data_IF_887174356662
#
_entry.id   IF_887174356662
#
_cell.length_a   1.000
_cell.length_b   1.000
_cell.length_c   1.000
_cell.angle_alpha   90.00
_cell.angle_beta   90.00
_cell.angle_gamma   90.00
#
_symmetry.space_group_name_H-M   'P 1'
#
loop_
_entity.id
_entity.type
_entity.pdbx_description
1 polymer ?
#
# COMPACT_ATOMS: atom_id res chain seq x y z
N UNK A 1 -8.89 -26.76 -17.73
CA UNK A 1 -9.71 -26.53 -16.45
C UNK A 1 -9.39 -26.97 -14.78
N UNK A 2 -8.50 -25.35 -14.14
CA UNK A 2 -8.69 -25.83 -12.89
C UNK A 2 -9.45 -25.58 -11.80
N UNK A 3 -9.51 -26.64 -10.88
CA UNK A 3 -10.34 -27.12 -10.21
C UNK A 3 -10.47 -26.03 -9.52
N UNK A 4 -11.67 -25.23 -8.84
CA UNK A 4 -12.47 -24.59 -7.59
C UNK A 4 -11.52 -25.13 -6.47
N UNK A 5 -10.90 -24.19 -5.74
CA UNK A 5 -10.40 -24.08 -4.49
C UNK A 5 -11.39 -24.39 -3.88
N UNK A 6 -11.74 -25.50 -2.59
CA UNK A 6 -12.54 -25.84 -1.90
C UNK A 6 -11.89 -24.94 -0.92
N UNK A 7 -13.38 -24.10 -0.55
CA UNK A 7 -13.58 -23.50 0.38
C UNK A 7 -13.00 -23.95 2.37
N UNK A 8 -11.98 -24.26 2.11
CA UNK A 8 -11.19 -25.07 3.70
C UNK A 8 -10.70 -23.97 4.79
N UNK A 9 -11.98 -23.11 4.77
CA UNK A 9 -12.13 -22.76 6.42
C UNK A 9 -10.79 -23.30 7.24
N UNK A 10 -9.70 -23.46 7.45
CA UNK A 10 -9.11 -23.59 8.52
C UNK A 10 -9.40 -22.85 9.70
N UNK A 11 -9.89 -23.44 10.61
CA UNK A 11 -10.50 -22.83 11.93
C UNK A 11 -9.84 -21.52 12.73
N UNK A 12 -8.37 -21.27 11.85
CA UNK A 12 -7.36 -20.25 12.71
C UNK A 12 -7.04 -19.29 12.47
N UNK A 13 -8.07 -18.27 11.52
CA UNK A 13 -7.45 -17.68 10.38
C UNK A 13 -8.69 -16.80 10.58
N UNK A 14 -9.60 -16.05 11.70
CA UNK A 14 -10.03 -15.37 11.98
C UNK A 14 -9.83 -14.15 12.21
N UNK A 15 -10.34 -12.70 11.99
CA UNK A 15 -10.15 -11.50 12.52
C UNK A 15 -10.77 -11.59 13.95
N UNK A 16 -11.49 -12.23 14.48
CA UNK A 16 -11.67 -12.52 16.01
C UNK A 16 -10.87 -13.01 16.64
N UNK A 17 -10.04 -13.60 16.17
CA UNK A 17 -9.05 -14.53 16.48
C UNK A 17 -8.19 -13.27 17.44
N UNK A 18 -7.61 -12.10 17.12
CA UNK A 18 -6.77 -10.96 17.28
C UNK A 18 -7.53 -10.56 18.45
N UNK A 19 -6.44 -9.67 19.53
CA UNK A 19 -7.22 -8.77 20.11
C UNK A 19 -5.60 -7.94 20.31
N UNK A 20 -5.79 -6.64 20.36
CA UNK A 20 -5.21 -5.35 20.56
C UNK A 20 -5.13 -4.63 22.15
N UNK A 21 -4.04 -4.30 22.82
CA UNK A 21 -3.73 -3.93 24.14
C UNK A 21 -2.90 -2.60 23.69
N UNK A 22 -4.00 -1.37 24.23
CA UNK A 22 -2.93 -1.15 24.20
C UNK A 22 -1.93 -0.27 25.45
N UNK A 23 -0.56 -0.45 25.28
CA UNK A 23 0.36 -0.16 25.78
C UNK A 23 1.08 1.13 26.15
N UNK A 24 0.65 2.27 25.47
CA UNK A 24 0.87 3.60 25.29
C UNK A 24 0.28 4.52 24.52
N UNK A 25 -0.07 5.83 25.13
CA UNK A 25 -0.18 6.60 24.21
C UNK A 25 0.66 8.08 24.43
N UNK A 26 1.40 8.26 23.15
CA UNK A 26 1.99 9.75 23.28
C UNK A 26 1.76 10.43 22.12
N UNK A 27 1.20 11.89 22.96
CA UNK A 27 1.20 13.27 22.06
C UNK A 27 1.98 14.11 21.99
N UNK A 28 2.29 14.48 20.63
CA UNK A 28 3.11 15.68 20.80
C UNK A 28 2.80 16.57 19.72
N UNK A 29 3.56 17.89 20.20
CA UNK A 29 3.29 19.41 18.98
C UNK A 29 4.30 19.94 18.52
N UNK A 30 4.34 20.39 17.49
CA UNK A 30 5.56 20.57 17.23
C UNK A 30 5.87 20.55 15.55
N UNK A 31 6.91 21.10 15.29
CA UNK A 31 6.87 20.97 13.19
C UNK A 31 7.29 19.51 12.79
N UNK A 32 6.66 19.49 11.76
CA UNK A 32 6.46 18.14 11.25
C UNK A 32 7.93 17.34 11.03
N UNK A 33 7.95 16.37 11.61
CA UNK A 33 9.46 15.30 11.52
C UNK A 33 10.01 14.81 10.18
N UNK A 34 9.33 15.18 9.13
CA UNK A 34 9.49 14.64 7.67
C UNK A 34 9.64 15.62 6.98
N UNK A 35 11.16 16.52 6.87
CA UNK A 35 11.72 17.46 6.50
C UNK A 35 11.80 16.27 4.99
N UNK A 36 11.31 16.54 3.63
CA UNK A 36 11.83 15.79 2.46
C UNK A 36 13.43 15.73 2.53
N UNK A 37 14.90 15.44 2.94
CA UNK A 37 15.52 16.07 2.42
C UNK A 37 16.23 15.92 0.79
N UNK A 38 15.71 16.74 0.04
CA UNK A 38 15.74 16.88 -1.52
C UNK A 38 17.51 16.65 -1.31
N UNK A 39 17.62 15.65 -1.79
CA UNK A 39 18.78 15.30 -2.97
C UNK A 39 19.40 13.78 -3.16
N UNK A 40 19.26 13.10 -1.74
CA UNK A 40 19.44 11.72 -1.96
C UNK A 40 18.57 10.47 -2.74
N UNK A 41 19.41 10.37 -3.65
CA UNK A 41 19.31 8.91 -4.34
C UNK A 41 17.96 7.90 -3.32
N UNK A 42 16.54 8.19 -3.03
CA UNK A 42 16.27 7.13 -2.01
C UNK A 42 16.35 5.79 -2.75
N UNK A 43 16.16 5.20 -1.56
CA UNK A 43 15.99 3.54 -1.63
C UNK A 43 14.71 3.20 -1.71
N UNK A 44 14.04 2.66 -2.83
CA UNK A 44 12.83 2.26 -2.83
C UNK A 44 12.37 0.77 -3.48
N UNK A 45 13.42 -0.25 -3.11
CA UNK A 45 13.27 -1.48 -3.04
C UNK A 45 14.31 -2.21 -2.85
N UNK A 46 14.10 -3.06 -2.16
CA UNK A 46 15.44 -4.42 -1.56
C UNK A 46 15.00 -5.45 -2.33
N UNK A 47 15.89 -6.70 -3.07
CA UNK A 47 15.64 -7.99 -2.93
C UNK A 47 17.23 -8.26 -3.19
N UNK A 48 17.17 -9.36 -1.77
CA UNK A 48 18.46 -10.24 -1.30
C UNK A 48 19.64 -8.66 -1.71
N UNK A 49 20.54 -8.86 -2.70
CA UNK A 49 21.56 -7.82 -2.60
C UNK A 49 21.49 -6.61 -2.89
N UNK A 50 20.71 -7.35 -3.66
CA UNK A 50 20.45 -5.84 -4.87
C UNK A 50 19.50 -4.87 -4.02
N UNK A 51 19.72 -3.50 -4.69
CA UNK A 51 19.14 -2.21 -4.07
C UNK A 51 18.48 -1.49 -5.43
N UNK A 52 17.16 -1.24 -5.65
CA UNK A 52 16.84 -0.61 -6.48
C UNK A 52 16.65 1.42 -5.83
N UNK A 53 17.37 2.01 -6.57
CA UNK A 53 17.38 3.49 -6.00
C UNK A 53 16.50 4.01 -6.69
N UNK A 54 16.06 5.36 -6.37
CA UNK A 54 15.51 6.03 -7.10
C UNK A 54 15.63 7.83 -7.03
N UNK A 55 15.84 8.40 -8.32
CA UNK A 55 15.87 10.15 -8.01
C UNK A 55 15.22 10.81 -9.26
N UNK A 56 15.23 11.97 -9.19
CA UNK A 56 14.75 12.81 -9.83
C UNK A 56 15.52 12.32 -11.53
N UNK A 57 14.55 11.72 -12.72
CA UNK A 57 15.64 11.70 -13.82
C UNK A 57 15.99 10.38 -14.00
N UNK A 58 16.40 9.54 -13.36
CA UNK A 58 16.49 8.10 -13.20
C UNK A 58 16.03 7.11 -12.27
N UNK A 59 16.16 5.85 -12.76
CA UNK A 59 16.16 5.05 -11.34
C UNK A 59 17.13 3.99 -11.46
N UNK A 60 17.70 3.12 -10.57
CA UNK A 60 18.97 2.53 -11.11
C UNK A 60 19.08 1.45 -9.96
N UNK A 61 20.18 0.44 -10.12
CA UNK A 61 20.26 -1.10 -9.38
C UNK A 61 21.64 -0.89 -8.88
N UNK A 62 21.94 -1.19 -7.50
CA UNK A 62 23.29 -1.17 -6.80
C UNK A 62 23.46 -3.00 -6.32
N UNK A 63 24.42 -3.72 -6.64
CA UNK A 63 24.59 -4.51 -5.79
C UNK A 63 25.33 -4.46 -3.86
N UNK A 64 25.47 -5.68 -3.10
CA UNK A 64 25.78 -5.07 -1.70
C UNK A 64 27.35 -4.28 -1.02
N UNK A 65 28.06 -4.25 -2.41
CA UNK A 65 29.39 -3.72 -2.50
C UNK A 65 29.11 -2.26 -2.98
N UNK A 66 27.77 -1.90 -3.18
CA UNK A 66 27.78 -0.49 -3.80
C UNK A 66 27.53 -0.30 -5.10
N UNK A 67 28.06 -1.12 -6.03
CA UNK A 67 28.57 -0.89 -7.31
C UNK A 67 26.99 -0.78 -8.07
N UNK A 68 27.28 -0.09 -8.78
CA UNK A 68 26.49 0.48 -9.71
C UNK A 68 25.83 -0.77 -10.69
N UNK A 69 25.07 -1.73 -11.16
CA UNK A 69 24.85 -2.82 -11.73
C UNK A 69 24.34 -1.96 -13.61
N UNK A 70 22.92 -1.07 -13.29
CA UNK A 70 22.37 -0.32 -14.28
C UNK A 70 21.82 0.78 -13.98
N UNK A 71 21.98 1.26 -14.81
CA UNK A 71 20.84 3.33 -14.52
C UNK A 71 20.17 3.07 -16.01
N UNK A 72 19.00 3.23 -15.69
CA UNK A 72 17.79 3.81 -16.56
C UNK A 72 16.92 4.89 -16.33
N UNK A 73 16.88 5.73 -17.52
CA UNK A 73 16.60 7.36 -17.62
C UNK A 73 15.15 7.51 -17.61
N UNK A 74 14.49 7.98 -16.79
CA UNK A 74 12.68 8.12 -16.58
C UNK A 74 12.69 9.57 -16.76
N UNK A 75 11.55 10.41 -17.61
CA UNK A 75 11.34 11.84 -17.73
C UNK A 75 10.82 12.23 -16.08
N UNK A 76 10.58 11.43 -15.15
CA UNK A 76 9.93 11.43 -13.70
C UNK A 76 10.35 11.34 -12.78
N UNK A 77 10.20 11.28 -11.53
CA UNK A 77 10.62 10.80 -10.17
C UNK A 77 9.87 9.50 -9.89
N UNK A 78 10.78 8.33 -9.92
CA UNK A 78 10.68 7.34 -9.38
C UNK A 78 10.18 7.18 -7.88
N UNK A 79 8.89 7.04 -7.30
CA UNK A 79 8.44 6.94 -6.63
C UNK A 79 8.00 6.13 -5.26
N UNK A 80 7.63 4.90 -6.06
CA UNK A 80 8.46 3.35 -5.60
C UNK A 80 8.59 2.15 -6.61
N UNK A 81 9.04 1.39 -6.40
CA UNK A 81 9.99 0.30 -6.77
C UNK A 81 9.28 -0.90 -6.07
N UNK A 82 8.78 -2.16 -7.14
CA UNK A 82 8.13 -3.68 -6.62
C UNK A 82 9.15 -4.68 -7.84
N UNK A 83 9.85 -5.69 -7.11
CA UNK A 83 10.72 -6.21 -7.40
C UNK A 83 9.87 -7.92 -7.45
N UNK A 84 9.59 -8.56 -8.49
CA UNK A 84 9.05 -9.83 -8.91
C UNK A 84 9.85 -10.77 -9.73
N UNK A 85 10.44 -11.90 -9.61
CA UNK A 85 10.66 -12.34 -11.06
C UNK A 85 12.30 -12.33 -11.23
N UNK A 86 12.57 -11.70 -12.14
CA UNK A 86 13.54 -11.15 -13.34
C UNK A 86 12.98 -9.73 -13.66
N UNK A 87 11.98 -8.84 -12.90
CA UNK A 87 11.52 -8.23 -13.64
C UNK A 87 11.69 -7.05 -12.30
N UNK A 88 11.61 -5.61 -12.43
CA UNK A 88 11.35 -4.58 -11.37
C UNK A 88 9.92 -3.52 -12.18
N UNK A 89 9.28 -3.51 -11.22
CA UNK A 89 8.05 -2.26 -11.68
C UNK A 89 8.45 -1.23 -11.13
N UNK A 90 8.28 0.11 -11.55
CA UNK A 90 8.71 1.46 -10.62
C UNK A 90 7.18 2.06 -11.04
N UNK A 91 7.08 3.07 -10.38
CA UNK A 91 6.23 4.16 -10.72
C UNK A 91 6.57 4.95 -10.03
N UNK A 92 6.44 6.03 -11.52
CA UNK A 92 6.76 7.50 -11.24
C UNK A 92 6.11 8.59 -11.18
N UNK A 93 6.22 9.62 -10.17
CA UNK A 93 5.66 11.07 -10.41
C UNK A 93 6.12 11.79 -11.62
N UNK A 94 5.34 12.65 -12.63
CA UNK A 94 5.40 13.74 -13.44
C UNK A 94 6.35 14.95 -13.19
N UNK A 95 7.03 15.61 -13.17
CA UNK A 95 7.77 16.76 -12.86
C UNK A 95 6.37 17.83 -13.50
N UNK A 96 5.98 17.73 -14.69
CA UNK A 96 4.99 18.45 -15.26
C UNK A 96 3.31 18.02 -14.87
N UNK A 97 2.78 19.17 -14.85
CA UNK A 97 0.81 18.62 -14.94
C UNK A 97 0.79 18.15 -15.70
N UNK A 98 0.06 16.96 -16.02
CA UNK A 98 -0.35 15.74 -17.13
C UNK A 98 -2.21 16.24 -17.33
N UNK A 99 -2.85 15.44 -17.41
CA UNK A 99 -4.37 15.48 -17.51
C UNK A 99 -4.66 14.23 -16.20
N UNK A 100 -3.47 13.87 -16.14
CA UNK A 100 -3.30 12.55 -14.61
C UNK A 100 -2.95 13.16 -13.58
N UNK A 101 -3.09 14.63 -13.73
CA UNK A 101 -2.18 15.45 -12.03
C UNK A 101 -0.78 15.23 -12.30
N UNK A 102 0.10 14.97 -11.03
CA UNK A 102 1.69 14.42 -11.46
C UNK A 102 1.89 12.68 -11.75
N UNK A 103 0.84 12.34 -11.89
CA UNK A 103 0.79 11.00 -12.43
C UNK A 103 2.05 10.33 -13.38
N UNK A 104 3.10 10.05 -13.41
CA UNK A 104 4.10 9.40 -14.38
C UNK A 104 3.80 8.03 -14.94
N UNK A 105 4.67 8.05 -15.93
CA UNK A 105 4.41 6.34 -16.32
C UNK A 105 4.79 5.19 -15.14
N UNK A 106 4.70 4.27 -15.25
CA UNK A 106 4.99 2.89 -14.78
C UNK A 106 6.07 2.09 -15.41
N UNK A 107 7.20 2.37 -15.37
CA UNK A 107 8.28 1.19 -15.59
C UNK A 107 8.28 -0.01 -15.76
N UNK A 108 8.24 -0.83 -16.44
CA UNK A 108 8.22 -2.38 -16.38
C UNK A 108 9.76 -2.98 -16.61
N UNK A 109 10.87 -2.91 -15.96
CA UNK A 109 12.19 -2.99 -16.14
C UNK A 109 12.75 -4.35 -15.88
N UNK A 110 13.57 -5.04 -16.78
CA UNK A 110 14.22 -6.19 -16.71
C UNK A 110 15.05 -6.11 -15.40
N UNK A 111 15.36 -6.64 -14.75
CA UNK A 111 16.32 -6.90 -13.37
C UNK A 111 17.52 -6.89 -13.40
N UNK A 112 18.08 -7.77 -14.57
CA UNK A 112 20.09 -8.21 -14.91
C UNK A 112 20.60 -6.60 -15.73
N UNK A 113 19.62 -5.95 -16.01
CA UNK A 113 20.15 -4.75 -17.22
C UNK A 113 19.66 -3.85 -17.53
N UNK A 114 18.62 -3.41 -16.66
CA UNK A 114 17.73 -2.37 -16.55
C UNK A 114 17.27 -1.95 -18.07
N UNK A 115 17.21 -2.74 -18.94
CA UNK A 115 16.22 -2.69 -19.91
C UNK A 115 14.84 -2.29 -19.81
N UNK A 116 14.05 -1.67 -20.71
CA UNK A 116 12.98 -1.27 -20.33
C UNK A 116 12.12 -2.45 -21.27
N UNK A 117 10.99 -2.85 -20.53
CA UNK A 117 10.16 -4.35 -21.43
C UNK A 117 8.86 -3.58 -21.37
N UNK A 118 7.98 -2.77 -20.93
CA UNK A 118 6.86 -2.14 -21.15
C UNK A 118 6.91 -0.92 -19.90
N UNK A 119 6.10 -0.49 -21.38
CA UNK A 119 5.53 1.55 -20.47
C UNK A 119 4.06 1.47 -20.17
N UNK A 120 3.69 1.41 -19.13
CA UNK A 120 2.49 0.83 -18.22
C UNK A 120 1.83 1.84 -17.64
N UNK A 121 0.66 2.14 -16.79
CA UNK A 121 0.19 3.01 -16.52
C UNK A 121 -0.52 2.54 -14.95
N UNK A 122 -0.38 3.48 -13.97
CA UNK A 122 -0.69 3.00 -12.86
C UNK A 122 0.16 3.93 -11.15
N UNK A 123 -1.30 3.95 -10.38
CA UNK A 123 -0.44 5.29 -9.41
C UNK A 123 0.17 3.98 -8.12
N UNK A 124 -0.82 2.62 -7.95
CA UNK A 124 0.07 1.99 -7.26
C UNK A 124 0.07 0.81 -7.67
N UNK A 125 0.88 -0.08 -7.35
CA UNK A 125 1.72 -1.40 -7.81
C UNK A 125 2.08 -2.36 -6.38
N UNK A 126 1.81 -3.78 -6.52
CA UNK A 126 2.35 -4.32 -6.06
C UNK A 126 3.09 -5.92 -7.31
N UNK A 127 4.20 -6.60 -6.71
CA UNK A 127 4.47 -7.73 -7.26
C UNK A 127 3.54 -8.84 -6.92
N UNK A 128 3.43 -9.50 -7.20
CA UNK A 128 2.87 -10.94 -7.50
C UNK A 128 3.23 -12.18 -7.22
N UNK A 129 4.68 -12.16 -7.88
CA UNK A 129 5.64 -13.44 -7.74
C UNK A 129 5.52 -13.94 -9.30
N UNK A 130 6.79 -14.47 -9.69
CA UNK A 130 7.14 -15.02 -10.99
C UNK A 130 7.46 -14.25 -11.82
N UNK A 131 7.59 -12.60 -12.10
CA UNK A 131 7.81 -11.58 -12.64
C UNK A 131 6.58 -10.77 -12.80
N UNK A 132 5.13 -11.33 -12.81
CA UNK A 132 3.92 -10.60 -12.42
C UNK A 132 3.65 -8.97 -11.82
N UNK A 133 3.20 -8.40 -11.95
CA UNK A 133 2.96 -7.45 -10.90
C UNK A 133 0.92 -7.24 -11.17
N UNK A 134 0.25 -6.33 -10.59
CA UNK A 134 -0.52 -5.65 -10.04
C UNK A 134 -0.57 -4.03 -10.49
N UNK A 135 -1.04 -3.36 -11.09
CA UNK A 135 -0.97 -1.55 -11.28
C UNK A 135 -2.62 -1.69 -11.08
N UNK A 136 -2.74 -0.14 -10.21
CA UNK A 136 -4.53 0.61 -10.49
C UNK A 136 -4.01 1.74 -10.42
N UNK A 137 -5.29 2.46 -10.95
CA UNK A 137 -5.15 3.82 -11.03
C UNK A 137 -7.03 4.36 -9.99
N UNK A 138 -6.98 5.77 -10.12
CA UNK A 138 -8.31 6.25 -9.52
C UNK A 138 -8.48 7.17 -9.92
N UNK A 139 -9.67 8.32 -9.97
CA UNK A 139 -9.85 9.56 -10.54
C UNK A 139 -10.06 9.49 -12.34
N UNK A 140 -11.23 10.99 -12.63
CA UNK A 140 -11.62 10.59 -14.22
C UNK A 140 -11.64 9.26 -14.44
N UNK A 141 -12.96 8.92 -13.25
CA UNK A 141 -14.09 7.66 -13.75
C UNK A 141 -13.32 6.46 -13.55
N UNK A 142 -11.66 5.90 -13.41
CA UNK A 142 -10.94 5.08 -13.57
C UNK A 142 -10.92 4.87 -11.85
N UNK A 143 -11.86 3.65 -11.77
CA UNK A 143 -11.55 2.75 -10.37
C UNK A 143 -11.13 1.26 -10.76
N UNK A 144 -10.22 1.30 -11.24
CA UNK A 144 -9.78 0.08 -11.86
C UNK A 144 -7.86 -0.77 -11.33
N UNK A 145 -8.00 -1.53 -11.20
CA UNK A 145 -6.69 -2.64 -11.23
C UNK A 145 -6.30 -3.77 -12.46
N UNK A 146 -5.03 -3.60 -12.84
CA UNK A 146 -4.70 -4.70 -13.93
C UNK A 146 -3.99 -5.37 -13.09
N UNK A 147 -3.28 -6.52 -13.80
CA UNK A 147 -2.31 -7.95 -13.51
C UNK A 147 -1.97 -8.06 -15.00
N UNK A 148 -0.51 -7.99 -14.63
CA UNK A 148 0.48 -7.95 -15.97
C UNK A 148 1.53 -8.87 -15.90
N UNK A 149 2.01 -9.67 -16.47
CA UNK A 149 2.88 -10.90 -16.67
C UNK A 149 4.37 -10.27 -17.19
N UNK A 150 5.08 -10.73 -17.18
CA UNK A 150 6.48 -10.17 -17.25
C UNK A 150 6.76 -9.62 -18.07
N UNK A 151 6.49 -10.11 -19.38
CA UNK A 151 6.40 -9.09 -20.42
C UNK A 151 5.49 -7.88 -20.56
N UNK A 152 5.03 -7.16 -19.48
CA UNK A 152 3.79 -6.23 -19.37
C UNK A 152 2.26 -6.64 -20.45
N UNK A 153 2.21 -7.83 -20.68
CA UNK A 153 0.81 -8.42 -21.12
C UNK A 153 0.35 -7.84 -20.36
N UNK A 154 -1.25 -7.43 -20.48
CA UNK A 154 -2.22 -7.61 -19.58
C UNK A 154 -2.97 -8.89 -19.60
N UNK A 155 -3.51 -9.02 -17.69
CA UNK A 155 -3.77 -11.12 -17.80
C UNK A 155 -5.04 -11.03 -17.03
N UNK A 156 -5.37 -10.20 -16.96
CA UNK A 156 -6.68 -9.92 -15.54
C UNK A 156 -6.59 -8.50 -15.73
N UNK A 157 -7.94 -8.22 -15.52
CA UNK A 157 -8.49 -6.71 -13.99
C UNK A 157 -10.02 -6.66 -13.70
N UNK A 158 -9.55 -5.78 -12.73
CA UNK A 158 -10.97 -5.51 -11.71
C UNK A 158 -11.07 -4.12 -11.12
N UNK A 159 -12.65 -3.66 -11.21
CA UNK A 159 -12.81 -2.76 -10.66
C UNK A 159 -12.87 -2.39 -9.26
N UNK A 160 -11.41 -2.71 -8.97
CA UNK A 160 -11.04 -1.72 -7.82
C UNK A 160 -9.94 -1.36 -7.82
N UNK A 161 -9.56 -0.15 -6.86
CA UNK A 161 -8.30 0.26 -6.57
C UNK A 161 -8.33 0.57 -4.75
N UNK A 162 -6.55 0.32 -4.60
CA UNK A 162 -6.87 0.58 -3.03
C UNK A 162 -4.95 0.48 -2.58
N UNK A 163 -4.84 -0.29 -1.61
CA UNK A 163 -3.84 -0.70 -0.83
C UNK A 163 -3.59 -2.46 -1.38
N UNK A 164 -2.54 -2.85 -1.71
CA UNK A 164 -2.40 -4.08 -2.42
C UNK A 164 -2.11 -5.16 -1.24
N UNK A 165 -2.79 -6.19 -0.66
CA UNK A 165 -2.23 -7.03 -0.18
C UNK A 165 -1.87 -8.27 -0.92
N UNK A 166 -0.95 -8.82 -0.85
CA UNK A 166 -0.33 -9.85 -1.55
C UNK A 166 0.02 -10.83 -0.89
N UNK A 167 -0.59 -12.25 -0.76
CA UNK A 167 -0.44 -13.13 -0.42
C UNK A 167 -0.47 -14.67 -0.55
N UNK A 168 -1.14 -15.59 -0.42
CA UNK A 168 -1.62 -16.49 -1.06
C UNK A 168 -2.92 -16.03 -2.21
N UNK A 169 -3.53 -14.98 -2.10
CA UNK A 169 -4.61 -14.37 -2.86
C UNK A 169 -4.34 -13.22 -3.15
N UNK A 170 -5.52 -12.46 -3.63
CA UNK A 170 -4.90 -10.89 -3.68
C UNK A 170 -6.13 -10.29 -3.42
N UNK A 171 -5.67 -9.21 -2.49
CA UNK A 171 -6.44 -8.74 -1.39
C UNK A 171 -6.41 -7.21 -1.68
N UNK A 172 -7.63 -6.20 -1.47
CA UNK A 172 -7.16 -5.15 -1.91
C UNK A 172 -7.96 -4.30 -0.51
N UNK A 173 -7.80 -3.13 0.48
CA UNK A 173 -8.28 -2.31 1.25
C UNK A 173 -8.34 -1.03 0.22
N UNK A 174 -9.97 -0.92 -0.53
CA UNK A 174 -9.97 -0.18 -1.40
C UNK A 174 -9.39 1.41 -0.63
N UNK A 175 -9.65 2.04 -2.00
CA UNK A 175 -9.06 3.62 -1.51
C UNK A 175 -9.91 4.84 -2.48
N UNK A 176 -11.23 4.94 -2.49
CA UNK A 176 -12.06 5.37 -2.88
C UNK A 176 -12.37 6.86 -2.63
N UNK A 177 -11.80 7.87 -3.06
CA UNK A 177 -12.12 9.29 -2.68
C UNK A 177 -13.52 10.15 -2.80
N UNK A 178 -14.60 9.01 -3.03
CA UNK A 178 -15.81 9.09 -2.92
C UNK A 178 -16.50 9.47 -1.37
N UNK A 179 -17.07 10.67 -1.36
CA UNK A 179 -17.77 10.91 0.45
C UNK A 179 -19.60 11.15 0.28
N UNK A 180 -19.92 10.04 0.53
CA UNK A 180 -19.77 8.87 1.72
C UNK A 180 -18.87 7.68 0.32
N UNK A 181 -17.96 7.04 0.91
CA UNK A 181 -16.88 5.91 0.84
C UNK A 181 -18.02 4.72 0.15
N UNK A 182 -17.47 4.10 -1.20
CA UNK A 182 -18.37 2.69 -0.99
C UNK A 182 -16.95 1.23 -0.85
N UNK A 183 -15.91 1.84 -0.65
CA UNK A 183 -14.95 1.64 -0.29
C UNK A 183 -14.96 0.31 0.51
N UNK A 184 -14.00 -0.63 0.07
CA UNK A 184 -14.31 -2.01 1.14
C UNK A 184 -12.91 -3.22 1.35
N UNK A 185 -12.81 -3.70 2.03
CA UNK A 185 -11.71 -4.43 2.26
C UNK A 185 -12.13 -5.85 1.11
N UNK A 186 -11.42 -6.43 0.11
CA UNK A 186 -12.13 -6.65 -1.18
C UNK A 186 -11.10 -7.86 -1.53
N UNK A 187 -11.67 -8.87 -1.86
CA UNK A 187 -10.62 -10.47 -2.72
C UNK A 187 -10.67 -10.20 -4.02
N UNK A 188 -9.80 -10.03 -4.63
CA UNK A 188 -10.18 -10.14 -6.49
C UNK A 188 -9.54 -11.34 -6.74
N UNK A 189 -10.62 -11.95 -7.56
CA UNK A 189 -10.45 -13.44 -8.10
C UNK A 189 -10.51 -13.06 -9.80
N UNK A 190 -9.77 -14.53 -9.93
CA UNK A 190 -9.64 -14.33 -11.84
C UNK A 190 -10.96 -14.66 -12.46
N UNK A 191 -11.02 -13.21 -14.02
CA UNK A 191 -11.27 -13.17 -14.83
C UNK A 191 -12.33 -11.69 -13.96
N UNK A 192 -11.93 -11.19 -13.22
CA UNK A 192 -12.46 -9.80 -12.82
C UNK A 192 -13.48 -9.70 -11.81
N UNK A 193 -13.39 -10.80 -11.38
CA UNK A 193 -14.10 -10.96 -10.08
C UNK A 193 -13.99 -10.47 -8.75
N UNK A 194 -14.48 -9.81 -8.54
CA UNK A 194 -14.58 -8.89 -7.17
C UNK A 194 -15.26 -9.76 -5.72
N UNK A 195 -14.72 -10.16 -4.93
CA UNK A 195 -15.72 -10.57 -3.62
C UNK A 195 -15.58 -9.51 -2.57
N UNK A 196 -16.47 -9.00 -2.01
CA UNK A 196 -16.76 -8.16 -1.15
C UNK A 196 -16.47 -8.33 0.28
N UNK A 197 -15.52 -7.81 1.09
CA UNK A 197 -15.83 -7.79 2.60
C UNK A 197 -16.25 -6.56 3.24
N UNK A 198 -15.91 -6.30 4.20
CA UNK A 198 -16.39 -5.24 5.43
C UNK A 198 -16.41 -3.89 4.69
N UNK A 199 -17.34 -3.29 4.65
CA UNK A 199 -17.20 -2.07 4.39
C UNK A 199 -16.19 -0.87 4.86
N UNK A 200 -15.60 0.33 4.87
CA UNK A 200 -14.86 1.44 4.92
C UNK A 200 -15.78 2.32 5.28
N UNK A 201 -15.59 3.29 6.46
CA UNK A 201 -15.65 4.63 6.76
C UNK A 201 -14.97 5.40 6.09
N UNK A 202 -13.84 5.38 6.19
CA UNK A 202 -12.60 5.86 5.47
C UNK A 202 -12.74 5.78 3.66
N UNK A 203 -13.18 7.20 3.21
CA UNK A 203 -12.31 7.18 1.64
C UNK A 203 -10.90 6.77 1.36
N UNK A 204 -9.92 7.10 1.65
CA UNK A 204 -8.46 7.26 2.05
C UNK A 204 -7.83 6.67 2.96
N UNK A 205 -8.31 4.77 3.44
CA UNK A 205 -7.33 4.72 4.60
C UNK A 205 -5.95 4.58 4.06
N UNK A 206 -4.76 4.60 4.99
CA UNK A 206 -3.41 4.52 5.01
C UNK A 206 -2.74 3.27 4.58
N UNK A 207 -1.81 2.83 4.65
CA UNK A 207 -1.29 1.51 3.75
C UNK A 207 -1.87 0.51 5.42
N UNK A 208 -2.07 -0.82 5.18
CA UNK A 208 -1.96 -1.57 5.94
C UNK A 208 -1.62 -2.37 6.29
N UNK A 209 -1.00 -3.37 7.67
CA UNK A 209 -0.36 -3.65 8.13
C UNK A 209 -0.43 -5.60 7.66
N UNK A 210 0.07 -6.08 7.19
CA UNK A 210 -0.38 -7.73 6.96
C UNK A 210 0.34 -8.17 8.07
N UNK A 211 -0.32 -9.54 9.21
CA UNK A 211 0.21 -10.34 10.31
C UNK A 211 0.34 -11.06 9.48
N UNK A 212 1.58 -12.51 10.14
CA UNK A 212 2.29 -13.80 10.05
C UNK A 212 0.65 -14.59 9.19
N UNK A 213 -0.09 -14.94 9.93
CA UNK A 213 -1.31 -15.19 9.60
C UNK A 213 -2.13 -14.50 8.54
N UNK A 214 -1.78 -13.93 7.70
CA UNK A 214 -2.42 -13.19 6.25
C UNK A 214 -3.84 -12.15 7.06
N UNK A 215 -3.78 -11.81 8.63
CA UNK A 215 -5.17 -10.79 8.59
C UNK A 215 -3.93 -9.67 8.44
N UNK A 216 -5.27 -8.68 8.10
CA UNK A 216 -5.05 -7.33 7.40
C UNK A 216 -5.24 -6.43 8.80
N UNK A 217 -4.43 -5.73 8.89
CA UNK A 217 -5.02 -4.82 10.01
C UNK A 217 -5.02 -3.33 9.20
N UNK A 218 -6.61 -2.70 9.55
CA UNK A 218 -6.74 -1.51 8.31
C UNK A 218 -6.82 -0.45 9.67
N UNK A 219 -6.16 0.58 9.14
CA UNK A 219 -6.99 2.06 10.06
C UNK A 219 -8.17 2.59 9.34
N UNK A 220 -9.26 2.01 9.58
CA UNK A 220 -10.39 2.70 9.39
C UNK A 220 -11.10 3.59 9.81
N UNK A 221 -10.90 5.10 9.38
CA UNK A 221 -11.40 6.31 10.47
C UNK A 221 -10.42 6.36 11.56
N UNK A 222 -10.78 6.23 12.43
CA UNK A 222 -10.95 6.32 14.22
C UNK A 222 -10.38 4.77 14.56
N UNK A 223 -10.73 3.72 14.09
CA UNK A 223 -10.76 2.36 14.56
C UNK A 223 -9.71 1.89 13.74
N UNK A 224 -8.89 1.21 14.71
CA UNK A 224 -8.18 -0.53 14.37
C UNK A 224 -9.32 -1.17 13.99
N UNK A 225 -8.97 -2.30 12.60
CA UNK A 225 -9.90 -2.89 12.60
C UNK A 225 -9.24 -4.49 12.05
N UNK A 226 -9.05 -5.71 12.48
CA UNK A 226 -8.40 -6.67 11.76
C UNK A 226 -9.70 -7.13 10.98
N UNK A 227 -9.18 -7.87 9.55
CA UNK A 227 -9.79 -8.30 8.25
C UNK A 227 -8.94 -9.84 7.99
N UNK A 228 -9.90 -10.59 8.39
CA UNK A 228 -9.24 -12.16 7.84
C UNK A 228 -9.08 -12.56 6.59
N UNK A 229 -8.59 -13.81 6.24
CA UNK A 229 -8.35 -13.87 4.76
C UNK A 229 -9.61 -14.33 4.33
N UNK A 230 -10.43 -14.75 5.05
CA UNK A 230 -11.93 -15.12 4.70
C UNK A 230 -13.03 -14.13 4.67
N UNK A 231 -11.79 -12.47 4.92
CA UNK A 231 -12.80 -11.45 4.58
C UNK A 231 -13.99 -11.12 5.71
N UNK A 232 -13.81 -11.49 6.98
CA UNK A 232 -14.81 -11.66 8.06
C UNK A 232 -13.87 -10.51 8.81
N UNK A 233 -14.15 -9.84 9.90
CA UNK A 233 -13.42 -8.64 10.34
C UNK A 233 -14.20 -8.03 11.72
N UNK A 234 -12.63 -7.75 12.74
CA UNK A 234 -13.37 -7.24 14.06
C UNK A 234 -12.62 -5.82 14.26
N UNK A 235 -13.49 -5.39 15.04
CA UNK A 235 -12.56 -3.63 15.72
C UNK A 235 -11.99 -4.26 16.69
N UNK A 236 -10.50 -4.05 16.44
CA UNK A 236 -9.69 -3.94 17.69
C UNK A 236 -9.32 -2.98 18.67
N UNK A 237 -9.56 -1.51 18.30
CA UNK A 237 -9.74 -0.84 19.25
C UNK A 237 -10.13 0.29 18.82
N UNK A 238 -10.87 1.62 19.42
CA UNK A 238 -11.39 3.16 18.82
C UNK A 238 -10.74 3.94 18.95
N UNK A 239 -9.85 4.92 18.34
CA UNK A 239 -8.66 5.54 19.15
C UNK A 239 -9.42 6.89 19.61
N UNK A 240 -10.52 7.17 18.84
CA UNK A 240 -11.67 8.37 19.22
C UNK A 240 -12.75 8.14 18.93
N UNK A 241 -13.92 8.58 19.44
CA UNK A 241 -15.42 8.64 19.44
C UNK A 241 -15.88 8.48 18.00
N UNK A 242 -17.08 7.57 17.54
CA UNK A 242 -17.65 7.33 16.10
C UNK A 242 -18.16 8.27 15.26
N UNK A 243 -18.36 9.26 15.95
CA UNK A 243 -18.72 10.70 15.37
C UNK A 243 -17.60 11.56 14.77
N UNK A 244 -16.36 11.46 15.41
CA UNK A 244 -15.13 12.10 14.74
C UNK A 244 -14.69 11.75 13.50
N UNK A 245 -15.09 12.92 12.79
CA UNK A 245 -14.65 12.61 11.24
C UNK A 245 -13.50 13.10 11.14
N UNK A 246 -12.81 12.25 10.23
CA UNK A 246 -11.27 12.78 9.60
C UNK A 246 -11.04 13.76 8.80
N UNK A 247 -10.29 15.04 9.28
CA UNK A 247 -10.09 15.76 8.11
C UNK A 247 -9.42 15.91 7.01
N UNK A 248 -9.27 16.34 5.91
CA UNK A 248 -8.61 16.02 4.83
C UNK A 248 -7.30 16.61 5.16
N UNK A 249 -6.65 17.13 5.78
CA UNK A 249 -5.23 17.38 6.66
C UNK A 249 -4.75 16.32 7.23
N UNK A 250 -5.42 15.37 8.15
CA UNK A 250 -4.86 14.59 8.43
C UNK A 250 -4.33 13.44 8.19
N UNK A 251 -2.79 13.31 8.30
CA UNK A 251 -1.94 12.61 7.80
C UNK A 251 -2.21 11.18 8.77
N UNK A 252 -2.53 9.77 8.08
CA UNK A 252 -2.31 8.68 9.24
C UNK A 252 -1.58 7.86 8.52
N UNK A 253 -1.27 7.17 9.60
CA UNK A 253 -0.18 5.72 9.14
C UNK A 253 -0.46 4.29 10.50
N UNK A 254 -0.47 3.45 10.08
CA UNK A 254 0.18 2.01 10.31
C UNK A 254 1.19 1.71 10.64
N UNK A 255 2.42 1.47 11.74
CA UNK A 255 3.35 1.20 11.56
C UNK A 255 3.50 -0.30 12.42
N UNK A 256 4.83 -1.17 11.79
CA UNK A 256 4.94 -2.22 12.74
C UNK A 256 6.56 -1.97 13.32
N UNK A 257 6.69 -2.09 14.85
CA UNK A 257 7.67 -1.53 15.55
C UNK A 257 7.82 -3.20 16.34
N UNK A 258 8.68 -4.12 15.68
CA UNK A 258 9.09 -5.45 16.36
C UNK A 258 7.87 -5.96 16.48
N UNK A 259 7.55 -6.51 17.42
CA UNK A 259 6.07 -7.10 18.17
C UNK A 259 4.55 -6.20 18.40
N UNK A 260 5.12 -4.82 18.36
CA UNK A 260 4.16 -3.99 18.49
C UNK A 260 3.51 -3.29 17.40
N UNK A 261 2.44 -2.82 17.11
CA UNK A 261 1.91 -1.33 16.65
C UNK A 261 1.86 -0.44 16.75
N UNK A 262 2.18 0.54 15.71
CA UNK A 262 2.00 1.96 16.40
C UNK A 262 0.98 2.38 15.28
N UNK A 263 -0.28 3.03 16.13
CA UNK A 263 -0.96 4.12 14.63
C UNK A 263 -0.69 5.27 15.35
N UNK A 264 -0.44 6.10 14.08
CA UNK A 264 0.17 7.43 14.48
C UNK A 264 -0.77 8.41 13.44
N UNK A 265 -1.05 9.28 14.18
CA UNK A 265 -2.00 10.33 13.14
C UNK A 265 -1.64 11.59 13.58
N UNK A 266 -1.35 12.44 12.59
CA UNK A 266 -0.50 14.07 12.23
C UNK A 266 -1.80 14.69 12.29
N UNK A 267 -2.44 15.87 12.67
CA UNK A 267 -3.47 16.58 12.38
C UNK A 267 -2.34 17.84 12.53
N UNK A 268 -2.82 18.65 11.20
CA UNK A 268 -2.36 19.93 10.87
C UNK A 268 -2.86 21.17 11.53
N UNK A 269 -2.32 21.51 12.22
CA UNK A 269 -2.65 23.12 12.99
C UNK A 269 -3.29 23.70 11.67
N UNK A 270 -4.80 24.60 12.73
CA UNK A 270 -5.30 25.52 11.52
C UNK A 270 -4.96 26.71 11.42
N UNK A 271 -4.51 27.13 12.57
CA UNK A 271 -3.64 29.05 11.95
C UNK A 271 -2.71 28.70 11.67
N UNK A 272 -1.83 27.34 12.11
CA UNK A 272 0.04 26.98 12.37
C UNK A 272 0.23 26.26 10.74
N UNK A 273 0.01 26.40 9.94
CA UNK A 273 0.63 25.45 8.94
C UNK A 273 2.04 24.16 9.29
N UNK A 274 2.70 25.10 9.64
CA UNK A 274 4.24 24.33 9.69
C UNK A 274 3.91 23.31 10.93
N UNK A 275 2.72 23.46 11.84
CA UNK A 275 2.76 22.82 13.20
C UNK A 275 1.86 21.67 13.24
N UNK A 276 2.23 20.34 13.88
CA UNK A 276 1.58 19.54 13.80
C UNK A 276 0.96 18.93 15.31
N UNK A 277 0.00 18.87 15.52
CA UNK A 277 0.23 17.88 16.58
C UNK A 277 0.00 16.03 16.36
N UNK A 278 0.51 15.15 16.82
CA UNK A 278 1.24 14.37 16.48
C UNK A 278 0.72 13.56 17.83
N UNK A 279 -0.26 12.17 17.52
CA UNK A 279 -0.31 11.12 18.53
C UNK A 279 -0.08 10.11 17.84
N UNK A 280 0.48 9.11 18.77
CA UNK A 280 1.12 8.19 18.53
C UNK A 280 0.57 6.93 19.52
N UNK A 281 -0.49 6.24 18.95
CA UNK A 281 -1.01 4.89 20.30
C UNK A 281 -0.45 3.60 19.84
N UNK A 282 0.09 2.95 20.46
CA UNK A 282 1.22 2.02 20.03
C UNK A 282 0.26 0.71 21.24
N UNK A 283 0.18 -0.39 20.14
CA UNK A 283 -0.74 -1.72 20.58
C UNK A 283 0.13 -3.23 20.81
N UNK A 284 0.13 -3.90 21.49
CA UNK A 284 0.62 -5.02 21.82
C UNK A 284 -0.64 -5.91 21.40
N UNK A 285 -0.64 -6.52 20.33
CA UNK A 285 -1.17 -8.23 19.59
C UNK A 285 -0.88 -9.15 20.32
N UNK A 286 -2.33 -9.58 20.68
CA UNK A 286 -2.10 -10.94 21.08
C UNK A 286 -3.33 -11.90 20.18
N UNK A 287 -3.06 -13.09 19.81
CA UNK A 287 -3.86 -14.21 19.56
C UNK A 287 -4.70 -14.49 20.72
N UNK A 288 -5.98 -14.74 21.02
CA UNK A 288 -6.93 -15.22 21.81
C UNK A 288 -7.17 -16.65 22.04
N UNK A 289 -6.85 -16.90 22.78
CA UNK A 289 -6.40 -18.62 23.01
C UNK A 289 -7.72 -19.31 22.71
#
# INVERSE_FOLDING_TARGET
MPRAESSGGAAGDSAAAWRAELVGHRRTVGPSPDGRSGSARELLARRGELRIHGGIGSVGCVDSAGRTRWTHRCAGRPNAAHVSGDRVLVTTDSLEYTPWGLLGPALLLDLADGRLVAELRGRRAAARGGGRFVLGLEGYDVFDTWEYDRDGTLTDSWRSYGHYVVGTGLRVVEADRSIPTDGRVVRLLPGGVVERGPRLSDPQPPEPLVLGDGTILVLDGWALRAVGRGLDSAVLAELAPADKKVDARTVRALRRDGDRIAVVVRERDADEPTRYTVDTWTFGLRRRA
#
